data_IF_138928743138
#
_entry.id   IF_138928743138
#
_cell.length_a   1.000
_cell.length_b   1.000
_cell.length_c   1.000
_cell.angle_alpha   90.00
_cell.angle_beta   90.00
_cell.angle_gamma   90.00
#
_symmetry.space_group_name_H-M   'P 1'
#
loop_
_entity.id
_entity.type
_entity.pdbx_description
1 polymer ?
#
# COMPACT_ATOMS: atom_id res chain seq x y z
N UNK A 1 -34.94 10.42 -60.51
CA UNK A 1 -34.18 10.94 -60.29
C UNK A 1 -34.12 11.46 -59.06
N UNK A 2 -34.62 11.75 -58.00
CA UNK A 2 -34.52 11.86 -56.45
C UNK A 2 -34.31 10.89 -55.51
N UNK A 3 -34.99 9.77 -56.25
CA UNK A 3 -34.26 8.40 -55.45
C UNK A 3 -32.99 8.03 -55.60
N UNK A 4 -32.39 8.59 -57.23
CA UNK A 4 -31.14 7.69 -57.24
C UNK A 4 -30.25 8.85 -56.72
N UNK A 5 -30.45 9.73 -56.12
CA UNK A 5 -29.65 10.78 -55.46
C UNK A 5 -29.60 11.12 -54.29
N UNK A 6 -30.96 10.33 -53.29
CA UNK A 6 -30.88 9.94 -52.01
C UNK A 6 -30.07 8.78 -51.95
N UNK A 7 -30.11 7.43 -52.79
CA UNK A 7 -29.13 6.68 -53.15
C UNK A 7 -27.36 7.29 -52.75
N UNK A 8 -27.42 7.68 -53.54
CA UNK A 8 -26.12 7.78 -53.95
C UNK A 8 -25.31 8.97 -52.74
N UNK A 9 -26.36 9.57 -52.37
CA UNK A 9 -25.69 10.13 -50.52
C UNK A 9 -25.75 9.50 -49.44
N UNK A 10 -26.65 8.61 -49.48
CA UNK A 10 -26.14 7.03 -48.22
C UNK A 10 -25.01 6.53 -48.71
N UNK A 11 -24.82 6.07 -49.90
CA UNK A 11 -23.46 5.25 -49.98
C UNK A 11 -22.67 6.13 -49.67
N UNK A 12 -22.56 7.24 -49.75
CA UNK A 12 -21.25 8.10 -49.71
C UNK A 12 -21.46 8.27 -48.23
N UNK A 13 -22.52 8.22 -47.36
CA UNK A 13 -22.76 8.14 -45.72
C UNK A 13 -21.81 6.91 -45.33
N UNK A 14 -22.45 5.95 -46.03
CA UNK A 14 -21.96 4.55 -45.46
C UNK A 14 -20.72 3.94 -46.24
N UNK A 15 -19.82 4.75 -46.97
CA UNK A 15 -18.32 4.44 -47.53
C UNK A 15 -17.54 5.53 -46.18
N UNK A 16 -18.19 6.18 -45.56
CA UNK A 16 -17.29 7.30 -44.96
C UNK A 16 -17.49 6.44 -43.30
N UNK A 17 -18.54 6.16 -43.07
CA UNK A 17 -18.84 5.23 -42.08
C UNK A 17 -17.83 4.27 -41.39
N UNK A 18 -17.48 3.86 -42.90
CA UNK A 18 -17.01 2.17 -42.89
C UNK A 18 -15.56 2.73 -42.75
N UNK A 19 -14.56 3.64 -43.38
CA UNK A 19 -13.73 4.34 -42.99
C UNK A 19 -13.32 5.12 -41.52
N UNK A 20 -14.51 5.33 -41.08
CA UNK A 20 -14.36 5.95 -39.64
C UNK A 20 -13.91 4.86 -38.76
N UNK A 21 -15.18 3.57 -38.80
CA UNK A 21 -14.36 2.47 -38.17
C UNK A 21 -13.25 1.75 -38.34
N UNK A 22 -12.97 1.52 -39.63
CA UNK A 22 -11.50 1.02 -39.33
C UNK A 22 -10.42 1.74 -38.98
N UNK A 23 -10.51 3.06 -39.09
CA UNK A 23 -9.62 4.19 -37.87
C UNK A 23 -9.78 4.29 -37.05
N UNK A 24 -11.19 4.02 -36.21
CA UNK A 24 -11.59 3.96 -35.10
C UNK A 24 -10.93 2.51 -34.36
N UNK A 25 -10.52 1.46 -34.96
CA UNK A 25 -9.85 0.18 -35.09
C UNK A 25 -8.72 0.05 -34.87
N UNK A 26 -7.87 1.02 -35.84
CA UNK A 26 -6.41 0.82 -35.62
C UNK A 26 -6.39 1.68 -34.45
N UNK A 27 -7.25 2.88 -34.03
CA UNK A 27 -6.63 3.98 -32.76
C UNK A 27 -6.81 3.15 -31.66
N UNK A 28 -7.85 2.22 -31.64
CA UNK A 28 -8.29 1.15 -30.37
C UNK A 28 -7.04 -0.04 -30.18
N UNK A 29 -6.59 -0.25 -31.35
CA UNK A 29 -5.31 -1.62 -31.00
C UNK A 29 -4.54 -0.78 -30.63
N UNK A 30 -3.89 0.73 -31.47
CA UNK A 30 -2.52 1.47 -31.00
C UNK A 30 -2.64 1.42 -29.41
N UNK A 31 -4.05 1.67 -28.99
CA UNK A 31 -4.19 1.93 -27.45
C UNK A 31 -4.16 0.81 -26.62
N UNK A 32 -4.10 -0.19 -27.21
CA UNK A 32 -3.53 -1.67 -26.29
C UNK A 32 -2.04 -2.01 -26.42
N UNK A 33 -1.56 -1.32 -25.70
CA UNK A 33 0.35 -1.30 -26.16
C UNK A 33 0.28 -2.58 -25.11
N UNK A 34 0.27 -4.00 -26.04
CA UNK A 34 0.07 -5.12 -25.68
C UNK A 34 1.84 -5.91 -25.07
N UNK A 35 2.56 -5.10 -25.63
CA UNK A 35 4.08 -4.72 -24.89
C UNK A 35 3.75 -4.17 -23.32
N UNK A 36 3.51 -3.60 -23.13
CA UNK A 36 3.42 -2.94 -21.45
C UNK A 36 2.47 -3.50 -20.99
N UNK A 37 1.52 -4.45 -21.21
CA UNK A 37 0.36 -5.51 -20.45
C UNK A 37 1.07 -6.09 -19.90
N UNK A 38 2.06 -7.06 -21.10
CA UNK A 38 2.88 -8.02 -20.40
C UNK A 38 3.86 -7.83 -19.54
N UNK A 39 4.41 -6.81 -19.89
CA UNK A 39 5.61 -6.01 -18.85
C UNK A 39 4.94 -6.27 -17.63
N UNK A 40 3.95 -6.07 -17.66
CA UNK A 40 3.30 -5.52 -15.97
C UNK A 40 2.46 -6.55 -15.79
N UNK A 41 2.34 -7.83 -16.31
CA UNK A 41 1.79 -8.72 -16.23
C UNK A 41 3.60 -9.43 -15.62
N UNK A 42 4.21 -9.73 -15.66
CA UNK A 42 5.46 -10.15 -15.53
C UNK A 42 5.95 -9.42 -14.22
N UNK A 43 5.73 -7.91 -14.02
CA UNK A 43 6.27 -7.72 -12.90
C UNK A 43 5.44 -8.44 -11.36
N UNK A 44 4.29 -8.32 -11.92
CA UNK A 44 2.86 -8.87 -11.28
C UNK A 44 3.24 -9.80 -10.30
N UNK A 45 3.97 -11.41 -11.38
CA UNK A 45 4.39 -12.24 -11.29
C UNK A 45 5.57 -12.71 -10.22
N UNK A 46 6.36 -11.91 -10.34
CA UNK A 46 7.37 -11.41 -9.67
C UNK A 46 7.59 -11.00 -8.30
N UNK A 47 6.56 -9.84 -7.73
CA UNK A 47 6.32 -9.48 -7.07
C UNK A 47 4.90 -10.24 -6.05
N UNK A 48 4.21 -11.11 -6.65
CA UNK A 48 3.36 -12.01 -6.02
C UNK A 48 4.02 -13.18 -5.24
N UNK A 49 4.94 -13.81 -6.26
CA UNK A 49 6.12 -14.79 -5.50
C UNK A 49 7.37 -13.99 -4.06
N UNK A 50 6.92 -13.11 -4.70
CA UNK A 50 8.23 -13.07 -3.54
C UNK A 50 7.36 -12.71 -2.06
N UNK A 51 5.86 -12.16 -2.37
CA UNK A 51 5.19 -12.19 -1.09
C UNK A 51 4.65 -13.29 -0.70
N UNK A 52 4.34 -14.46 -1.62
CA UNK A 52 4.20 -15.55 -0.99
C UNK A 52 5.52 -16.11 -0.22
N UNK A 53 6.51 -16.56 -0.54
CA UNK A 53 7.43 -16.70 -0.06
C UNK A 53 7.95 -15.99 0.90
N UNK A 54 7.70 -14.63 1.09
CA UNK A 54 7.49 -13.91 2.57
C UNK A 54 6.75 -14.44 3.83
N UNK A 55 5.71 -14.44 3.55
CA UNK A 55 4.35 -15.36 4.37
C UNK A 55 4.35 -16.39 4.71
N UNK A 56 5.37 -17.37 3.91
CA UNK A 56 6.07 -18.66 4.34
C UNK A 56 6.52 -18.26 5.53
N UNK A 57 7.67 -17.71 4.94
CA UNK A 57 8.80 -17.72 5.97
C UNK A 57 8.30 -16.52 7.27
N UNK A 58 7.59 -15.78 7.30
CA UNK A 58 7.10 -15.18 8.88
C UNK A 58 6.59 -16.13 9.54
N UNK A 59 5.64 -16.97 8.63
CA UNK A 59 5.08 -18.15 9.66
C UNK A 59 5.51 -19.41 9.82
N UNK A 60 7.01 -19.74 9.67
CA UNK A 60 7.95 -19.93 9.89
C UNK A 60 8.60 -19.77 11.33
N UNK A 61 9.09 -18.58 11.11
CA UNK A 61 9.22 -17.88 12.31
C UNK A 61 8.60 -17.66 13.18
N UNK A 62 7.21 -17.36 13.10
CA UNK A 62 6.51 -17.03 14.05
C UNK A 62 6.45 -18.84 15.00
N UNK A 63 6.42 -19.69 14.19
CA UNK A 63 6.00 -20.96 14.80
C UNK A 63 7.60 -21.12 15.58
N UNK A 64 8.58 -20.87 14.98
CA UNK A 64 9.90 -21.05 15.95
C UNK A 64 10.21 -19.63 17.02
N UNK A 65 9.75 -18.58 17.10
CA UNK A 65 9.14 -17.93 18.25
C UNK A 65 8.29 -18.32 19.35
N UNK A 66 7.17 -18.77 18.89
CA UNK A 66 5.79 -19.46 19.89
C UNK A 66 6.89 -20.73 20.50
N UNK A 67 7.48 -21.12 20.23
CA UNK A 67 7.98 -22.86 20.88
C UNK A 67 9.04 -22.55 22.10
N UNK A 68 9.71 -21.32 22.26
CA UNK A 68 10.34 -20.61 23.13
C UNK A 68 9.66 -20.72 24.59
N UNK A 69 8.63 -21.41 24.88
CA UNK A 69 8.00 -21.59 26.40
C UNK A 69 8.80 -21.38 27.75
N UNK A 70 8.91 -20.06 27.67
CA UNK A 70 9.79 -19.07 29.26
C UNK A 70 10.11 -20.46 30.27
N UNK A 71 11.39 -21.07 30.64
CA UNK A 71 11.69 -21.68 32.10
C UNK A 71 11.93 -20.51 32.71
N UNK A 72 11.20 -20.63 34.02
CA UNK A 72 11.48 -19.53 34.90
C UNK A 72 12.96 -20.00 35.77
N UNK A 73 13.68 -19.15 35.55
CA UNK A 73 14.95 -18.73 36.22
C UNK A 73 14.38 -17.26 37.28
N UNK A 74 14.75 -18.18 38.33
CA UNK A 74 14.26 -17.08 39.68
C UNK A 74 15.50 -16.42 39.42
N UNK A 75 15.51 -14.93 39.37
CA UNK A 75 16.59 -13.99 40.14
C UNK A 75 15.70 -13.14 40.70
N UNK A 76 16.55 -13.66 41.68
CA UNK A 76 16.73 -13.61 43.65
C UNK A 76 18.04 -12.45 43.24
N UNK A 77 17.91 -11.16 42.19
CA UNK A 77 18.83 -10.01 42.69
C UNK A 77 17.99 -9.15 43.64
N UNK A 78 18.00 -8.63 44.64
CA UNK A 78 17.33 -7.28 45.60
C UNK A 78 17.02 -6.15 44.75
N UNK A 79 16.06 -6.25 44.58
CA UNK A 79 14.93 -4.97 44.23
C UNK A 79 15.80 -3.97 45.74
N UNK A 80 16.50 -3.31 44.97
CA UNK A 80 16.79 -1.70 45.78
C UNK A 80 14.83 -0.98 45.93
N UNK A 81 14.36 -0.76 46.49
CA UNK A 81 12.83 -0.04 46.65
C UNK A 81 13.39 1.13 46.02
N UNK A 82 13.71 0.97 44.47
CA UNK A 82 13.28 2.33 44.21
C UNK A 82 12.41 3.28 43.67
N UNK A 83 11.88 3.60 44.82
CA UNK A 83 10.20 4.36 43.92
C UNK A 83 10.74 5.26 43.28
N UNK A 84 10.23 5.17 42.02
CA UNK A 84 10.75 5.88 40.84
C UNK A 84 9.05 7.51 41.42
N UNK A 85 9.50 8.35 40.75
CA UNK A 85 8.79 9.52 40.64
C UNK A 85 7.25 9.13 40.05
N UNK A 86 6.21 9.21 40.17
CA UNK A 86 4.80 8.78 39.66
C UNK A 86 5.44 10.24 38.26
N UNK A 87 5.66 9.54 37.19
CA UNK A 87 4.87 9.90 36.18
C UNK A 87 3.56 9.96 35.25
N UNK A 88 3.54 11.57 35.09
CA UNK A 88 2.28 12.14 34.81
C UNK A 88 2.18 12.13 33.56
N UNK A 89 1.30 11.18 33.08
CA UNK A 89 1.64 11.77 31.28
C UNK A 89 0.45 13.04 31.18
N UNK A 90 0.74 13.69 29.94
CA UNK A 90 -0.23 14.12 29.97
C UNK A 90 -1.09 13.56 28.66
N UNK A 91 -2.32 14.11 28.76
CA UNK A 91 -3.18 13.88 27.88
C UNK A 91 -3.59 14.42 26.76
N UNK A 92 -2.93 14.06 25.14
CA UNK A 92 -3.39 14.74 24.19
C UNK A 92 -4.94 15.18 23.99
N UNK A 93 -5.08 16.67 23.84
CA UNK A 93 -6.45 17.31 23.55
C UNK A 93 -6.84 17.02 22.39
N UNK A 94 -6.87 16.20 21.09
CA UNK A 94 -7.07 16.22 20.24
C UNK A 94 -6.78 16.95 19.02
N UNK A 95 -6.30 18.48 19.38
CA UNK A 95 -6.06 19.80 18.50
C UNK A 95 -4.86 19.16 17.65
N UNK A 96 -5.11 19.87 16.45
CA UNK A 96 -3.79 19.51 15.59
C UNK A 96 -3.32 20.61 15.92
N UNK A 97 -3.18 21.93 16.32
CA UNK A 97 -2.19 22.65 16.71
C UNK A 97 -1.71 22.69 17.99
N UNK A 98 -1.83 22.16 18.68
CA UNK A 98 -0.85 21.33 19.66
C UNK A 98 -0.37 20.35 19.87
N UNK A 99 -0.21 19.45 18.58
CA UNK A 99 0.17 17.95 18.47
C UNK A 99 1.81 18.04 18.73
N UNK A 100 2.57 19.38 18.27
CA UNK A 100 3.60 19.67 18.00
C UNK A 100 4.07 19.98 19.58
N UNK A 101 3.64 20.52 20.35
CA UNK A 101 4.23 20.73 22.08
C UNK A 101 3.59 19.97 23.02
N UNK A 102 2.81 19.28 21.89
CA UNK A 102 2.53 17.55 23.49
C UNK A 102 3.49 16.51 22.89
N UNK A 103 3.91 16.59 21.58
CA UNK A 103 4.71 15.54 20.98
C UNK A 103 6.11 15.69 21.82
N UNK A 104 7.20 17.31 21.97
CA UNK A 104 8.07 17.97 22.18
C UNK A 104 8.03 17.53 23.30
N UNK A 105 7.05 17.42 24.52
CA UNK A 105 6.92 17.15 25.80
C UNK A 105 6.82 15.92 26.49
N UNK A 106 5.82 15.21 25.30
CA UNK A 106 6.24 13.64 25.65
C UNK A 106 7.17 13.16 25.52
N UNK A 107 7.92 13.46 24.41
CA UNK A 107 9.33 12.82 24.02
C UNK A 107 10.72 12.98 25.09
N UNK A 108 10.28 14.54 25.70
CA UNK A 108 11.47 14.95 27.03
C UNK A 108 11.07 14.22 28.23
N UNK A 109 9.51 14.01 28.33
CA UNK A 109 9.43 13.09 29.52
C UNK A 109 9.93 11.27 29.46
N UNK A 110 9.59 11.04 28.47
CA UNK A 110 9.78 9.51 28.34
C UNK A 110 10.98 8.88 28.04
N UNK A 111 11.44 9.70 26.68
CA UNK A 111 12.61 9.31 25.92
C UNK A 111 14.19 9.95 27.09
N UNK A 112 14.15 11.61 27.17
CA UNK A 112 15.31 12.19 27.70
C UNK A 112 16.01 11.50 29.32
N UNK A 113 14.92 11.19 29.69
CA UNK A 113 15.29 10.56 31.03
C UNK A 113 15.94 9.69 31.00
N UNK A 114 17.98 9.98 30.22
CA UNK A 114 18.48 9.10 30.56
C UNK A 114 19.55 9.03 31.76
N UNK A 115 18.69 9.78 32.89
CA UNK A 115 19.48 9.50 34.07
C UNK A 115 19.05 8.43 35.30
N UNK A 116 18.01 7.54 34.77
CA UNK A 116 17.41 6.55 35.54
C UNK A 116 18.23 5.39 34.99
#
# INVERSE_FOLDING_TARGET
NSTLVEVAVCLEKVLKLEKDLEKNQTDVSDLLDDDTYEALAEDYVIAFRAISAMEVNLKKLRKAFNGQTEQPTGHNTGCADVKLPKLELLTFSGDPFEWLTFHDLFTASIHNNTSL
#
